data_IF_437642122095
#
_entry.id   IF_437642122095
#
_cell.length_a   1.000
_cell.length_b   1.000
_cell.length_c   1.000
_cell.angle_alpha   90.00
_cell.angle_beta   90.00
_cell.angle_gamma   90.00
#
_symmetry.space_group_name_H-M   'P 1'
#
loop_
_entity.id
_entity.type
_entity.pdbx_description
1 polymer ?
#
# COMPACT_ATOMS: atom_id res chain seq x y z
N UNK A 1 -25.27 9.84 -8.22
CA UNK A 1 -24.00 9.78 -9.13
C UNK A 1 -23.69 8.31 -9.24
N UNK A 2 -23.82 7.72 -10.42
CA UNK A 2 -24.06 6.23 -10.34
C UNK A 2 -22.88 5.83 -9.35
N UNK A 3 -22.65 4.61 -8.46
CA UNK A 3 -21.15 3.46 -8.54
C UNK A 3 -21.33 3.29 -9.14
N UNK A 4 -20.79 3.52 -10.45
CA UNK A 4 -19.97 2.24 -11.56
C UNK A 4 -19.16 1.32 -11.31
N UNK A 5 -19.15 0.60 -10.20
CA UNK A 5 -18.37 -0.43 -9.86
C UNK A 5 -18.45 -1.89 -10.67
N UNK A 6 -18.10 -1.98 -11.88
CA UNK A 6 -18.62 -3.43 -12.61
C UNK A 6 -18.57 -4.72 -11.94
N UNK A 7 -18.26 -4.66 -11.02
CA UNK A 7 -17.99 -5.99 -10.59
C UNK A 7 -16.73 -5.66 -9.47
N UNK A 8 -16.32 -6.67 -8.52
CA UNK A 8 -15.46 -7.12 -7.81
C UNK A 8 -14.85 -8.63 -7.98
N UNK A 9 -13.28 -8.42 -7.50
CA UNK A 9 -12.43 -9.44 -7.95
C UNK A 9 -11.69 -9.31 -6.79
N UNK A 10 -11.51 -10.92 -6.46
CA UNK A 10 -10.84 -11.39 -5.25
C UNK A 10 -8.96 -11.58 -5.89
N UNK A 11 -8.41 -10.44 -5.10
CA UNK A 11 -6.80 -10.29 -5.63
C UNK A 11 -6.22 -11.82 -4.50
N UNK A 12 -6.41 -12.23 -4.02
CA UNK A 12 -5.77 -13.50 -3.50
C UNK A 12 -5.88 -15.05 -4.44
N UNK A 13 -6.71 -14.77 -5.03
CA UNK A 13 -6.93 -16.10 -6.36
C UNK A 13 -6.87 -15.10 -7.96
N UNK A 14 -6.37 -14.17 -7.73
CA UNK A 14 -5.89 -13.51 -9.10
C UNK A 14 -4.43 -13.61 -9.49
N UNK A 15 -4.50 -14.13 -11.01
CA UNK A 15 -3.18 -13.73 -11.48
C UNK A 15 -3.31 -12.53 -12.50
N UNK A 16 -2.07 -11.95 -12.32
CA UNK A 16 -1.66 -10.65 -13.42
C UNK A 16 -0.88 -11.22 -14.13
N UNK A 17 -0.60 -11.33 -15.63
CA UNK A 17 0.12 -11.07 -16.72
C UNK A 17 0.23 -9.80 -17.37
N UNK A 18 1.44 -9.82 -18.30
CA UNK A 18 1.67 -8.92 -18.87
C UNK A 18 1.87 -9.31 -20.51
N UNK A 19 0.96 -8.85 -21.11
CA UNK A 19 0.27 -8.92 -22.00
C UNK A 19 1.38 -7.84 -23.70
N UNK A 20 1.02 -6.69 -23.44
CA UNK A 20 2.10 -5.97 -24.71
C UNK A 20 2.51 -5.11 -23.21
N UNK A 21 2.99 -3.96 -24.33
CA UNK A 21 3.96 -2.51 -23.17
C UNK A 21 3.04 -1.72 -22.73
N UNK A 22 1.80 -2.15 -22.74
CA UNK A 22 0.54 -0.98 -22.30
C UNK A 22 -1.07 -2.25 -21.86
N UNK A 23 -0.48 -2.73 -21.96
CA UNK A 23 -1.63 -4.76 -21.65
C UNK A 23 -1.01 -5.34 -19.85
N UNK A 24 -2.19 -5.01 -19.62
CA UNK A 24 -2.58 -6.02 -18.01
C UNK A 24 -3.64 -7.02 -18.57
N UNK A 25 -3.25 -8.57 -18.50
CA UNK A 25 -4.59 -9.43 -18.57
C UNK A 25 -4.29 -9.88 -16.90
N UNK A 26 -5.55 -9.86 -16.37
CA UNK A 26 -6.41 -10.13 -14.95
C UNK A 26 -6.73 -11.32 -15.02
N UNK A 27 -6.87 -12.95 -14.31
CA UNK A 27 -7.04 -13.95 -15.01
C UNK A 27 -7.31 -14.38 -13.06
N UNK A 28 -8.69 -14.47 -13.08
CA UNK A 28 -9.47 -15.18 -11.88
C UNK A 28 -10.53 -16.50 -12.24
N UNK A 29 -9.96 -17.46 -11.82
CA UNK A 29 -10.71 -18.39 -12.11
C UNK A 29 -11.15 -18.73 -13.38
N UNK A 30 -12.34 -18.47 -14.12
CA UNK A 30 -13.19 -18.87 -15.41
C UNK A 30 -13.10 -17.44 -16.56
N UNK A 31 -12.94 -16.20 -15.20
CA UNK A 31 -13.08 -15.06 -15.88
C UNK A 31 -11.64 -14.02 -16.50
N UNK A 32 -11.81 -13.93 -17.16
CA UNK A 32 -10.10 -13.08 -17.82
C UNK A 32 -10.96 -11.55 -18.08
N UNK A 33 -9.49 -10.48 -17.26
CA UNK A 33 -9.65 -9.14 -17.88
C UNK A 33 -8.99 -8.67 -18.55
N UNK A 34 -9.19 -8.13 -19.74
CA UNK A 34 -8.34 -7.04 -20.34
C UNK A 34 -7.80 -5.85 -19.54
N UNK A 35 -6.80 -5.03 -19.02
CA UNK A 35 -6.80 -3.69 -18.55
C UNK A 35 -6.02 -3.15 -19.23
N UNK A 36 -5.48 -2.11 -19.75
CA UNK A 36 -4.61 -1.05 -20.53
C UNK A 36 -4.17 -0.22 -19.70
N UNK A 37 -3.13 0.17 -19.27
CA UNK A 37 -2.54 0.81 -18.74
C UNK A 37 -2.41 2.29 -20.04
N UNK A 38 -1.99 3.89 -19.51
CA UNK A 38 -1.74 4.82 -20.48
C UNK A 38 -0.30 5.09 -20.93
N UNK A 39 0.57 3.98 -19.90
CA UNK A 39 1.97 3.84 -20.38
C UNK A 39 2.39 2.46 -20.09
N UNK A 40 4.21 2.48 -20.57
CA UNK A 40 4.62 1.01 -19.86
C UNK A 40 4.95 0.98 -18.76
N UNK A 41 5.36 2.30 -17.89
CA UNK A 41 5.67 2.50 -16.65
C UNK A 41 4.92 2.28 -15.90
N UNK A 42 3.82 3.29 -16.20
CA UNK A 42 2.25 2.73 -15.35
C UNK A 42 1.81 1.74 -15.16
N UNK A 43 2.40 0.38 -16.40
CA UNK A 43 1.71 -0.74 -16.60
C UNK A 43 2.46 -1.62 -15.92
N UNK A 44 3.92 -1.36 -15.57
CA UNK A 44 5.14 -1.83 -14.44
C UNK A 44 4.35 -1.56 -13.33
N UNK A 45 4.05 -0.44 -12.91
CA UNK A 45 3.52 0.16 -11.60
C UNK A 45 2.24 -0.56 -11.15
N UNK A 46 1.40 -1.39 -11.79
CA UNK A 46 -0.06 -1.65 -11.42
C UNK A 46 0.29 -2.87 -11.60
N UNK A 47 1.43 -3.72 -12.28
CA UNK A 47 1.77 -4.75 -11.78
C UNK A 47 2.38 -5.08 -10.58
N UNK A 48 3.15 -4.21 -10.14
CA UNK A 48 3.61 -4.42 -9.07
C UNK A 48 3.21 -4.24 -7.93
N UNK A 49 1.82 -3.28 -8.15
CA UNK A 49 0.64 -2.88 -6.86
C UNK A 49 0.35 -3.58 -6.82
N UNK A 50 -0.50 -4.67 -7.57
CA UNK A 50 -1.22 -5.22 -7.58
C UNK A 50 -0.83 -6.63 -7.19
N UNK A 51 0.75 -7.08 -7.40
CA UNK A 51 0.92 -8.42 -6.65
C UNK A 51 1.42 -7.76 -5.43
N UNK A 52 1.48 -7.10 -4.91
CA UNK A 52 1.88 -6.29 -3.61
C UNK A 52 0.57 -6.58 -2.73
N UNK A 53 -0.59 -6.22 -3.21
CA UNK A 53 -1.86 -6.28 -2.69
C UNK A 53 -2.01 -7.70 -2.65
N UNK A 54 -2.17 -8.42 -3.59
CA UNK A 54 -2.45 -9.94 -3.73
C UNK A 54 -1.45 -10.28 -2.77
N UNK A 55 -0.39 -10.39 -2.04
CA UNK A 55 0.49 -10.69 -1.27
C UNK A 55 -0.50 -10.52 -0.02
N UNK A 56 -0.32 -9.04 0.25
CA UNK A 56 -0.72 -8.74 1.44
C UNK A 56 -2.68 -9.64 1.69
N UNK A 57 -3.32 -9.62 0.79
CA UNK A 57 -4.54 -10.04 0.64
C UNK A 57 -4.55 -11.69 0.81
N UNK A 58 -3.47 -12.58 1.01
CA UNK A 58 -3.19 -13.86 0.78
C UNK A 58 -2.64 -13.64 1.93
N UNK A 59 -1.79 -13.18 2.51
CA UNK A 59 -1.06 -12.92 3.72
C UNK A 59 -2.81 -12.99 5.17
N UNK A 60 -3.50 -11.93 4.90
CA UNK A 60 -4.24 -11.65 5.81
C UNK A 60 -5.52 -12.75 6.07
N UNK A 61 -5.60 -13.44 4.80
CA UNK A 61 -6.67 -14.36 4.50
C UNK A 61 -5.36 -15.90 5.16
N UNK A 62 -4.18 -15.77 5.74
CA UNK A 62 -3.72 -16.85 5.82
C UNK A 62 -3.74 -16.56 7.26
N UNK A 63 -3.70 -15.21 8.12
CA UNK A 63 -3.42 -14.38 9.21
C UNK A 63 -4.80 -14.38 10.61
N UNK A 64 -5.00 -15.67 10.18
CA UNK A 64 -6.68 -15.53 11.19
C UNK A 64 -5.63 -15.44 12.71
N UNK A 65 -4.30 -14.96 13.16
CA UNK A 65 -3.70 -14.62 14.23
C UNK A 65 -2.40 -13.76 13.76
N UNK A 66 -2.85 -12.56 14.23
CA UNK A 66 -1.95 -11.66 14.47
C UNK A 66 -1.27 -10.42 13.41
N UNK A 67 -2.12 -8.98 14.05
CA UNK A 67 -1.48 -7.97 13.25
C UNK A 67 0.13 -7.82 13.32
N UNK A 68 1.10 -8.16 13.03
CA UNK A 68 2.68 -7.69 13.41
C UNK A 68 2.87 -6.70 12.59
N UNK A 69 2.88 -5.52 13.41
CA UNK A 69 3.22 -4.20 13.06
C UNK A 69 4.82 -4.19 11.78
N UNK A 70 4.47 -4.11 10.68
CA UNK A 70 5.82 -3.33 9.77
C UNK A 70 5.18 -1.95 9.01
N UNK A 71 5.67 -1.39 9.63
CA UNK A 71 5.00 -0.11 8.96
C UNK A 71 5.69 1.72 10.09
N UNK A 72 7.05 2.10 9.79
CA UNK A 72 7.02 3.11 10.35
C UNK A 72 8.07 3.08 11.49
N UNK A 73 9.83 3.52 11.41
CA UNK A 73 10.24 4.14 12.03
C UNK A 73 10.30 5.30 12.69
N UNK A 74 9.88 5.60 14.02
CA UNK A 74 9.19 6.66 14.57
C UNK A 74 11.11 7.15 14.86
N UNK A 75 11.63 8.26 14.08
CA UNK A 75 12.53 8.99 14.54
C UNK A 75 12.71 9.29 15.98
N UNK A 76 14.05 9.37 16.99
CA UNK A 76 14.32 9.84 18.23
C UNK A 76 13.75 10.97 18.11
N UNK A 77 13.32 12.02 19.14
CA UNK A 77 13.21 13.04 19.52
C UNK A 77 14.65 13.40 19.86
N UNK A 78 15.05 14.03 19.18
CA UNK A 78 16.16 15.01 19.18
C UNK A 78 15.82 16.15 20.48
N UNK A 79 15.85 16.19 21.23
CA UNK A 79 15.51 17.48 22.25
C UNK A 79 16.18 17.30 23.25
N UNK A 80 17.44 17.61 23.45
CA UNK A 80 18.31 17.91 24.39
C UNK A 80 17.70 19.28 25.30
N UNK A 81 17.60 19.26 26.42
CA UNK A 81 16.98 20.54 27.87
C UNK A 81 18.09 20.46 28.62
N UNK A 82 19.03 21.00 28.34
CA UNK A 82 20.10 21.10 29.52
C UNK A 82 20.58 23.01 28.95
N UNK A 83 20.25 23.50 29.49
CA UNK A 83 20.60 24.63 30.11
C UNK A 83 19.95 25.72 30.58
N UNK A 84 20.18 26.75 31.27
CA UNK A 84 19.60 27.90 31.42
C UNK A 84 18.74 28.30 32.61
N UNK A 85 19.48 28.77 33.68
CA UNK A 85 18.98 29.38 34.58
C UNK A 85 19.25 31.00 34.50
N UNK A 86 18.61 31.89 34.09
CA UNK A 86 19.31 33.55 35.11
C UNK A 86 17.89 33.43 36.51
N UNK A 87 19.40 34.33 37.19
CA UNK A 87 18.46 35.34 38.22
C UNK A 87 17.97 36.31 38.58
N UNK A 88 16.75 36.72 39.27
CA UNK A 88 16.35 37.74 39.65
C UNK A 88 15.87 39.31 38.91
N UNK A 89 15.12 39.93 39.68
CA UNK A 89 14.86 40.57 41.32
C UNK A 89 13.41 40.55 40.86
N UNK A 90 12.98 40.80 42.91
CA UNK A 90 11.76 41.16 42.97
C UNK A 90 11.31 42.55 42.61
N UNK A 91 9.94 43.13 42.54
CA UNK A 91 9.36 44.11 43.73
C UNK A 91 7.80 43.01 44.07
N UNK A 92 7.48 43.49 45.24
CA UNK A 92 7.43 44.54 45.69
C UNK A 92 7.35 43.89 47.51
#
# INVERSE_FOLDING_TARGET
MAHTCRGTINLCTAHFDKEDSCGIMLTNGARTYHLKASSEVERQHWITTLELAKAKAVHLMSSHSGPVTMGGSVPPPHGDCATGAPNDPAPL
#
